data_IF_245018474330
#
_entry.id   IF_245018474330
#
_cell.length_a   1.000
_cell.length_b   1.000
_cell.length_c   1.000
_cell.angle_alpha   90.00
_cell.angle_beta   90.00
_cell.angle_gamma   90.00
#
_symmetry.space_group_name_H-M   'P 1'
#
loop_
_entity.id
_entity.type
_entity.pdbx_description
1 polymer ?
#
# COMPACT_ATOMS: atom_id res chain seq x y z
N UNK A 1 25.16 -29.51 11.30
CA UNK A 1 24.73 -28.57 11.68
C UNK A 1 23.90 -28.42 12.32
N UNK A 2 23.50 -27.20 13.52
CA UNK A 2 22.37 -26.99 14.33
C UNK A 2 21.40 -26.78 13.51
N UNK A 3 20.17 -27.23 13.91
CA UNK A 3 18.79 -27.06 13.12
C UNK A 3 18.01 -25.71 13.33
N UNK A 4 19.03 -24.81 13.96
CA UNK A 4 18.37 -22.98 13.46
C UNK A 4 19.25 -22.60 12.37
N UNK A 5 20.46 -23.21 12.82
CA UNK A 5 20.85 -22.28 10.88
C UNK A 5 20.22 -22.80 10.05
N UNK A 6 20.12 -23.69 9.64
CA UNK A 6 19.13 -24.21 8.67
C UNK A 6 17.78 -23.66 7.95
N UNK A 7 17.28 -23.28 9.08
CA UNK A 7 16.09 -22.40 8.98
C UNK A 7 15.57 -21.01 8.88
N UNK A 8 16.75 -20.75 9.22
CA UNK A 8 17.24 -19.24 9.19
C UNK A 8 17.87 -18.83 7.45
N UNK A 9 18.59 -19.83 6.95
CA UNK A 9 18.85 -19.27 5.46
C UNK A 9 17.85 -19.77 4.54
N UNK A 10 17.22 -20.95 4.85
CA UNK A 10 15.79 -21.24 4.25
C UNK A 10 14.69 -20.30 4.51
N UNK A 11 14.73 -19.53 4.88
CA UNK A 11 13.91 -18.20 5.17
C UNK A 11 14.18 -17.23 4.31
N UNK A 12 15.67 -17.10 4.69
CA UNK A 12 16.45 -15.94 3.95
C UNK A 12 16.46 -16.49 2.25
N UNK A 13 16.79 -17.44 1.84
CA UNK A 13 17.12 -17.99 0.55
C UNK A 13 15.34 -17.55 -0.34
N UNK A 14 14.54 -18.09 0.09
CA UNK A 14 12.73 -17.86 0.55
C UNK A 14 12.20 -16.31 -0.10
N UNK A 15 12.57 -15.76 0.74
CA UNK A 15 12.76 -14.20 0.47
C UNK A 15 13.50 -13.49 -0.85
N UNK A 16 14.79 -13.99 -0.96
CA UNK A 16 15.59 -13.84 -2.02
C UNK A 16 14.72 -14.02 -2.97
N UNK A 17 14.60 -15.16 -3.20
CA UNK A 17 14.02 -16.13 -4.57
C UNK A 17 12.43 -15.40 -4.60
N UNK A 18 11.74 -15.38 -4.10
CA UNK A 18 10.68 -13.94 -4.40
C UNK A 18 10.93 -12.77 -4.85
N UNK A 19 12.04 -12.15 -4.00
CA UNK A 19 12.58 -10.59 -4.43
C UNK A 19 12.99 -10.01 -5.96
N UNK A 20 14.11 -11.74 -6.28
CA UNK A 20 14.19 -11.62 -7.38
C UNK A 20 13.07 -11.91 -8.43
N UNK A 21 12.49 -12.61 -8.50
CA UNK A 21 11.23 -13.28 -9.52
C UNK A 21 10.56 -11.73 -9.77
N UNK A 22 10.03 -11.18 -8.27
CA UNK A 22 9.17 -9.54 -8.62
C UNK A 22 10.08 -8.68 -9.22
N UNK A 23 11.41 -8.61 -8.69
CA UNK A 23 12.62 -7.57 -9.94
C UNK A 23 12.38 -8.25 -11.46
N UNK A 24 12.62 -9.21 -11.69
CA UNK A 24 12.54 -10.10 -12.93
C UNK A 24 11.36 -9.66 -13.43
N UNK A 25 10.09 -9.79 -13.04
CA UNK A 25 8.51 -9.72 -14.11
C UNK A 25 8.24 -8.21 -13.78
N UNK A 26 8.93 -7.80 -12.94
CA UNK A 26 8.40 -5.99 -12.75
C UNK A 26 9.36 -5.45 -13.95
N UNK A 27 10.08 -5.57 -14.18
CA UNK A 27 11.32 -5.38 -15.46
C UNK A 27 10.87 -6.21 -16.63
N UNK A 28 9.78 -6.85 -16.66
CA UNK A 28 9.56 -7.58 -18.09
C UNK A 28 8.71 -6.78 -18.53
N UNK A 29 7.67 -6.43 -17.39
CA UNK A 29 6.41 -5.21 -17.34
C UNK A 29 7.06 -4.17 -18.05
N UNK A 30 7.56 -3.61 -17.36
CA UNK A 30 8.26 -1.98 -17.74
C UNK A 30 9.08 -2.05 -19.06
N UNK A 31 9.23 -3.59 -19.78
CA UNK A 31 9.98 -3.24 -21.07
C UNK A 31 8.22 -3.55 -22.30
N UNK A 32 7.64 -3.57 -21.86
CA UNK A 32 6.30 -3.90 -22.71
C UNK A 32 6.21 -2.19 -23.53
N UNK A 33 5.02 -3.03 -24.76
CA UNK A 33 4.82 -1.41 -25.70
C UNK A 33 3.17 -1.25 -25.48
N UNK A 34 2.93 -0.40 -25.01
CA UNK A 34 3.44 0.74 -24.89
C UNK A 34 4.28 1.02 -23.32
N UNK A 35 5.03 1.84 -23.52
CA UNK A 35 5.82 2.00 -22.09
C UNK A 35 5.18 2.14 -20.77
N UNK A 36 5.01 1.72 -19.76
CA UNK A 36 4.61 1.66 -18.54
C UNK A 36 5.04 3.07 -17.74
N UNK A 37 4.01 3.66 -17.65
CA UNK A 37 4.76 4.83 -16.07
C UNK A 37 5.12 4.36 -14.74
N UNK A 38 5.97 5.27 -14.32
CA UNK A 38 6.51 4.96 -12.93
C UNK A 38 5.02 4.41 -11.88
N UNK A 39 4.20 4.74 -12.16
CA UNK A 39 2.75 4.38 -11.31
C UNK A 39 2.50 2.86 -11.50
N UNK A 40 2.34 2.88 -13.08
CA UNK A 40 2.13 1.32 -13.31
C UNK A 40 3.30 0.26 -12.95
N UNK A 41 4.69 0.72 -13.20
CA UNK A 41 5.56 -0.29 -12.56
C UNK A 41 5.88 -0.58 -11.50
N UNK A 42 5.33 0.73 -10.02
CA UNK A 42 5.72 0.85 -8.87
C UNK A 42 4.39 0.11 -8.18
N UNK A 43 3.13 0.13 -8.91
CA UNK A 43 1.86 -0.84 -8.83
C UNK A 43 2.22 -2.09 -8.54
N UNK A 44 2.28 -2.43 -10.24
CA UNK A 44 2.83 -3.98 -10.39
C UNK A 44 3.77 -4.48 -9.41
N UNK A 45 4.30 -4.13 -9.45
CA UNK A 45 5.83 -4.65 -8.35
C UNK A 45 4.91 -5.03 -6.87
N UNK A 46 4.09 -4.30 -6.43
CA UNK A 46 3.86 -3.81 -5.01
C UNK A 46 2.61 -4.92 -5.28
N UNK A 47 1.46 -5.03 -6.11
CA UNK A 47 0.65 -6.07 -6.48
C UNK A 47 1.48 -7.64 -6.61
N UNK A 48 2.72 -7.72 -6.82
CA UNK A 48 3.30 -8.93 -6.63
C UNK A 48 3.86 -9.65 -5.03
N UNK A 49 3.95 -8.57 -4.68
CA UNK A 49 4.35 -8.49 -3.01
C UNK A 49 3.11 -8.84 -2.65
N UNK A 50 1.61 -8.39 -2.66
CA UNK A 50 0.87 -8.60 -2.23
C UNK A 50 0.17 -9.85 -2.30
N UNK A 51 0.69 -9.83 -3.60
CA UNK A 51 0.42 -11.61 -3.81
C UNK A 51 1.33 -13.01 -3.42
N UNK A 52 2.25 -12.48 -2.66
CA UNK A 52 2.95 -13.73 -2.14
C UNK A 52 3.02 -13.26 -0.89
N UNK A 53 2.55 -14.70 -0.14
CA UNK A 53 2.55 -14.95 1.40
C UNK A 53 3.72 -15.22 2.39
N UNK A 54 4.71 -14.34 1.96
CA UNK A 54 5.90 -14.29 3.05
C UNK A 54 6.37 -12.92 3.22
N UNK A 55 5.34 -11.95 2.37
CA UNK A 55 5.23 -10.27 2.73
C UNK A 55 4.13 -9.68 3.73
N UNK A 56 4.09 -9.06 4.59
CA UNK A 56 2.93 -8.72 5.26
C UNK A 56 2.30 -7.90 4.67
N UNK A 57 1.57 -8.22 3.43
CA UNK A 57 0.34 -7.33 3.03
C UNK A 57 -0.20 -7.78 1.70
N UNK A 58 -1.71 -7.80 1.37
CA UNK A 58 -2.12 -8.42 0.84
C UNK A 58 -2.15 -9.96 1.36
N UNK A 59 -2.09 -11.28 0.58
CA UNK A 59 -1.67 -12.75 0.93
C UNK A 59 -0.94 -12.51 1.82
N UNK A 60 -1.18 -12.87 3.03
CA UNK A 60 0.23 -13.37 4.09
C UNK A 60 0.30 -11.77 4.87
N UNK A 61 -0.75 -10.88 5.09
CA UNK A 61 -0.86 -9.68 6.34
C UNK A 61 -1.13 -10.28 7.92
N UNK A 62 -0.87 -10.02 8.78
CA UNK A 62 -0.36 -10.44 9.81
C UNK A 62 -2.45 -9.77 10.03
N UNK A 63 -1.96 -10.24 11.28
CA UNK A 63 -3.96 -10.38 12.69
C UNK A 63 -3.67 -9.12 13.73
N UNK A 64 -5.13 -8.32 13.36
CA UNK A 64 -5.53 -7.62 14.66
C UNK A 64 -5.51 -8.14 16.16
N UNK A 65 -5.70 -8.11 16.54
CA UNK A 65 -5.80 -8.43 18.00
C UNK A 65 -7.14 -9.41 17.87
N UNK A 66 -8.54 -8.89 17.24
CA UNK A 66 -9.54 -9.19 17.11
C UNK A 66 -9.43 -10.72 16.11
N UNK A 67 -8.18 -11.01 15.45
CA UNK A 67 -7.74 -12.34 14.65
C UNK A 67 -8.47 -11.83 13.28
N UNK A 68 -8.84 -10.56 12.68
CA UNK A 68 -8.94 -9.99 11.54
C UNK A 68 -7.20 -9.62 10.68
N UNK A 69 -7.79 -9.32 9.62
CA UNK A 69 -6.91 -8.67 8.74
C UNK A 69 -7.84 -7.34 8.63
N UNK A 70 -6.85 -6.09 8.55
CA UNK A 70 -6.42 -4.99 8.50
C UNK A 70 -5.63 -4.36 7.24
N UNK A 71 -5.85 -3.98 6.32
CA UNK A 71 -5.01 -3.38 5.20
C UNK A 71 -4.47 -1.97 5.16
N UNK A 72 -3.53 -1.42 4.37
CA UNK A 72 -3.31 -0.24 4.17
C UNK A 72 -2.83 -0.39 2.98
N UNK A 73 -2.75 0.49 2.05
CA UNK A 73 -1.86 1.02 1.05
C UNK A 73 -1.58 2.66 0.76
N UNK A 74 -0.67 2.84 -0.30
CA UNK A 74 -0.52 3.86 -0.78
C UNK A 74 0.36 4.16 -2.10
N UNK A 75 0.10 5.28 -2.94
CA UNK A 75 0.85 5.68 -4.50
C UNK A 75 0.79 6.92 -3.97
N UNK A 76 2.01 7.73 -4.63
CA UNK A 76 2.51 8.76 -4.78
C UNK A 76 3.43 9.35 -6.19
N UNK A 77 3.11 10.00 -7.09
CA UNK A 77 3.82 10.64 -8.35
C UNK A 77 4.77 11.50 -8.06
N UNK A 78 5.16 11.83 -8.20
CA UNK A 78 6.29 13.29 -8.54
C UNK A 78 5.89 14.55 -9.36
N UNK A 79 5.11 13.69 -10.57
CA UNK A 79 3.91 15.00 -11.00
C UNK A 79 3.28 14.02 -12.18
N UNK A 80 2.59 15.07 -13.03
CA UNK A 80 1.52 14.45 -14.21
C UNK A 80 0.15 14.34 -13.71
N UNK A 81 -0.11 14.35 -12.34
CA UNK A 81 -1.36 14.73 -12.21
C UNK A 81 -1.93 15.97 -10.93
N UNK A 82 -2.80 16.54 -11.21
CA UNK A 82 -3.30 17.48 -9.98
C UNK A 82 -3.50 17.10 -8.61
N UNK A 83 -3.16 15.63 -7.83
CA UNK A 83 -3.69 15.23 -6.95
C UNK A 83 -2.33 14.04 -7.11
N UNK A 84 -1.23 14.51 -6.13
CA UNK A 84 -0.08 13.53 -6.77
C UNK A 84 0.18 12.13 -5.95
N UNK A 85 -0.54 12.11 -4.72
CA UNK A 85 -0.50 11.30 -3.83
C UNK A 85 -2.32 10.81 -3.23
N UNK A 86 -2.16 9.35 -2.55
CA UNK A 86 -3.11 8.87 -2.07
C UNK A 86 -2.87 7.65 -0.81
N UNK A 87 -3.74 7.67 0.11
CA UNK A 87 -3.96 6.29 0.94
C UNK A 87 -4.90 5.67 1.34
N UNK A 88 -5.16 4.50 1.18
CA UNK A 88 -6.25 3.36 0.95
C UNK A 88 -5.88 2.94 2.77
N UNK A 89 -7.12 2.69 3.84
CA UNK A 89 -6.75 1.75 4.97
C UNK A 89 -8.22 1.41 5.91
N UNK A 90 -7.77 0.26 6.35
CA UNK A 90 -8.46 -0.24 6.85
C UNK A 90 -9.37 -1.26 5.85
N UNK A 91 -8.96 -1.66 5.10
CA UNK A 91 -9.37 -2.45 3.94
C UNK A 91 -9.38 -3.99 4.71
N UNK A 92 -10.54 -5.04 4.36
CA UNK A 92 -10.78 -6.22 4.90
C UNK A 92 -10.96 -7.22 3.85
N UNK A 93 -11.66 -6.84 1.96
CA UNK A 93 -11.84 -7.72 1.44
C UNK A 93 -11.25 -7.12 0.06
N UNK A 94 -10.23 -5.94 -0.22
CA UNK A 94 -9.44 -5.75 -1.47
C UNK A 94 -8.94 -6.26 -1.32
N UNK A 95 -8.46 -7.60 -2.58
CA UNK A 95 -7.26 -8.33 -2.78
C UNK A 95 -5.91 -7.37 -2.69
N UNK A 96 -6.02 -6.72 -3.57
CA UNK A 96 -4.60 -5.91 -3.48
C UNK A 96 -5.02 -4.53 -3.38
N UNK A 97 -4.74 -3.58 -1.83
CA UNK A 97 -4.44 -2.75 -1.59
C UNK A 97 -3.85 -1.59 -2.61
N UNK A 98 -2.85 -1.78 -3.08
CA UNK A 98 -2.51 -0.84 -4.04
C UNK A 98 -2.96 -0.81 -5.04
N UNK A 99 -3.59 -2.10 -5.77
CA UNK A 99 -4.65 -1.32 -6.91
C UNK A 99 -5.55 -0.39 -6.65
N UNK A 100 -5.99 -0.64 -5.66
CA UNK A 100 -7.34 0.13 -4.80
C UNK A 100 -6.82 2.08 -5.15
N UNK A 101 -5.46 1.91 -4.52
CA UNK A 101 -4.77 2.97 -4.19
C UNK A 101 -4.26 4.10 -5.85
N UNK A 102 -4.04 2.76 -6.12
CA UNK A 102 -3.89 3.28 -8.03
C UNK A 102 -5.36 3.78 -8.86
N UNK A 103 -6.55 2.94 -8.60
CA UNK A 103 -7.51 3.88 -8.79
C UNK A 103 -7.96 5.13 -8.70
N UNK A 104 -7.98 4.78 -6.80
CA UNK A 104 -7.99 6.50 -6.62
C UNK A 104 -7.32 7.27 -6.80
N UNK A 105 -6.30 7.14 -7.12
CA UNK A 105 -5.62 8.05 -7.56
C UNK A 105 -5.39 8.63 -9.29
N UNK A 106 -6.01 7.79 -9.95
CA UNK A 106 -6.17 7.80 -11.33
C UNK A 106 -7.48 8.52 -11.88
N UNK A 107 -8.65 8.26 -10.98
CA UNK A 107 -9.97 8.97 -11.31
C UNK A 107 -10.10 9.96 -10.56
N UNK A 108 -9.16 10.94 -9.31
CA UNK A 108 -8.89 11.58 -8.79
C UNK A 108 -8.78 12.70 -9.66
N UNK A 109 -7.97 12.49 -11.42
CA UNK A 109 -7.81 13.52 -12.14
C UNK A 109 -9.27 14.10 -12.75
N UNK A 110 -9.88 13.10 -12.90
CA UNK A 110 -11.57 13.61 -13.20
C UNK A 110 -12.58 14.28 -12.69
N UNK A 111 -11.89 14.46 -11.38
CA UNK A 111 -13.04 14.90 -10.21
C UNK A 111 -12.47 16.25 -9.70
N UNK A 112 -10.76 16.55 -10.39
CA UNK A 112 -10.57 17.70 -9.98
C UNK A 112 -10.36 18.25 -11.29
N UNK A 113 -10.99 17.58 -12.78
CA UNK A 113 -10.78 18.73 -13.65
C UNK A 113 -12.19 19.98 -13.87
N UNK A 114 -12.86 19.51 -12.89
CA UNK A 114 -14.30 20.66 -12.80
C UNK A 114 -13.90 21.82 -11.69
N UNK A 115 -13.08 22.13 -11.54
CA UNK A 115 -12.81 23.10 -10.36
C UNK A 115 -13.19 22.57 -9.04
N UNK A 116 -12.45 22.95 -8.00
CA UNK A 116 -12.65 23.37 -6.52
C UNK A 116 -13.86 21.92 -6.02
N UNK A 117 -13.52 20.50 -6.38
CA UNK A 117 -14.61 19.72 -5.80
C UNK A 117 -15.74 20.26 -6.11
N UNK A 118 -16.38 21.14 -7.20
CA UNK A 118 -18.17 21.58 -6.85
C UNK A 118 -18.75 20.32 -7.47
N UNK A 119 -18.21 19.62 -8.72
CA UNK A 119 -18.08 18.69 -9.31
C UNK A 119 -19.04 17.53 -8.41
N UNK A 120 -19.85 17.70 -7.25
CA UNK A 120 -20.19 16.50 -6.87
C UNK A 120 -21.32 15.99 -8.19
N UNK A 121 -21.04 14.99 -9.28
CA UNK A 121 -21.77 14.27 -9.89
C UNK A 121 -23.47 14.28 -9.56
N UNK A 122 -24.32 13.42 -10.27
CA UNK A 122 -26.00 13.27 -9.39
C UNK A 122 -25.24 12.41 -8.22
N UNK A 123 -26.13 12.73 -7.48
CA UNK A 123 -26.08 11.73 -6.35
C UNK A 123 -26.83 10.49 -7.08
N UNK A 124 -25.56 9.21 -6.88
CA UNK A 124 -26.05 7.66 -7.02
C UNK A 124 -26.40 7.05 -5.40
N UNK A 125 -27.46 6.90 -5.37
CA UNK A 125 -27.49 6.05 -4.42
C UNK A 125 -27.10 4.73 -4.41
N UNK A 126 -26.20 4.06 -3.83
CA UNK A 126 -25.49 2.71 -3.96
C UNK A 126 -26.83 1.91 -3.34
N UNK A 127 -26.47 0.52 -3.67
CA UNK A 127 -27.47 -0.61 -2.80
C UNK A 127 -28.43 -0.32 -1.88
N UNK A 128 -27.19 0.46 -0.66
CA UNK A 128 -27.57 0.33 0.56
C UNK A 128 -28.40 1.65 1.13
N UNK A 129 -28.04 2.49 -0.01
CA UNK A 129 -28.97 3.83 -0.26
C UNK A 129 -28.00 5.07 0.45
N UNK A 130 -26.94 4.73 0.11
CA UNK A 130 -25.64 5.59 0.73
C UNK A 130 -25.30 6.37 -0.68
N UNK A 131 -25.75 8.02 -0.46
CA UNK A 131 -25.14 8.99 -1.51
C UNK A 131 -24.00 9.03 -1.67
N UNK A 132 -23.45 8.54 -2.68
CA UNK A 132 -22.09 8.29 -3.26
C UNK A 132 -22.32 9.23 -4.88
N UNK A 133 -21.37 10.05 -5.13
CA UNK A 133 -20.94 10.78 -5.71
C UNK A 133 -19.13 10.85 -6.50
N UNK A 134 -18.98 9.63 -7.33
CA UNK A 134 -18.20 10.34 -7.83
C UNK A 134 -17.73 9.00 -9.02
N UNK A 135 -17.31 9.69 -10.28
CA UNK A 135 -16.70 8.64 -10.96
C UNK A 135 -15.39 8.44 -10.49
N UNK A 136 -14.53 8.86 -9.03
CA UNK A 136 -13.61 8.79 -8.42
C UNK A 136 -14.01 8.45 -6.67
N UNK A 137 -13.28 9.18 -6.04
CA UNK A 137 -13.18 9.60 -4.68
C UNK A 137 -13.25 10.95 -3.98
N UNK A 138 -14.13 12.01 -5.44
CA UNK A 138 -14.24 13.44 -5.34
C UNK A 138 -12.68 14.04 -5.04
N UNK A 139 -11.71 13.59 -5.54
CA UNK A 139 -10.45 14.46 -4.75
C UNK A 139 -10.45 14.25 -3.55
N UNK A 140 -11.01 13.34 -2.63
CA UNK A 140 -9.91 13.11 -1.20
C UNK A 140 -8.63 12.20 -1.33
N UNK A 141 -7.90 12.62 -0.74
CA UNK A 141 -6.67 11.97 -0.65
C UNK A 141 -6.57 10.53 0.22
N UNK A 142 -7.63 10.58 1.37
CA UNK A 142 -7.35 9.26 1.96
C UNK A 142 -9.10 8.72 2.35
N UNK A 143 -9.00 7.77 1.91
CA UNK A 143 -9.96 6.94 2.21
C UNK A 143 -10.14 5.33 3.19
N UNK A 144 -11.22 5.41 4.05
CA UNK A 144 -11.19 4.52 5.01
C UNK A 144 -12.35 3.36 4.76
N UNK A 145 -11.53 2.09 5.07
CA UNK A 145 -12.78 1.14 5.64
C UNK A 145 -14.02 0.73 4.56
N UNK A 146 -15.32 0.41 5.10
CA UNK A 146 -16.32 -0.14 4.36
C UNK A 146 -16.07 1.10 2.84
N UNK A 147 -16.11 2.51 3.24
CA UNK A 147 -16.22 3.24 2.00
C UNK A 147 -15.33 3.04 0.36
N UNK A 148 -14.10 2.56 1.53
CA UNK A 148 -13.35 2.62 0.24
C UNK A 148 -13.47 1.17 -0.42
N UNK A 149 -14.27 0.06 -0.20
CA UNK A 149 -14.43 -0.89 -0.81
C UNK A 149 -15.49 -0.95 -1.37
N UNK A 150 -16.30 0.24 -0.88
CA UNK A 150 -17.63 0.47 -1.94
C UNK A 150 -17.55 0.96 -2.89
N UNK A 151 -16.60 1.61 -3.30
CA UNK A 151 -15.65 2.57 -3.83
C UNK A 151 -14.86 1.15 -5.24
N UNK A 152 -13.97 0.26 -4.43
CA UNK A 152 -13.41 -0.74 -5.17
C UNK A 152 -14.63 -1.46 -5.85
N UNK A 153 -15.58 -1.98 -5.34
CA UNK A 153 -16.59 -2.68 -5.91
C UNK A 153 -17.02 -1.98 -7.11
N UNK A 154 -17.65 -0.62 -7.32
CA UNK A 154 -17.91 -0.25 -8.04
C UNK A 154 -16.92 0.12 -9.12
N UNK A 155 -15.42 0.16 -8.43
CA UNK A 155 -14.51 0.82 -9.78
C UNK A 155 -13.95 -0.75 -10.58
N UNK A 156 -14.39 -2.48 -10.30
CA UNK A 156 -13.80 -3.08 -10.68
C UNK A 156 -12.76 -3.37 -10.30
N UNK A 157 -12.35 -3.38 -8.59
CA UNK A 157 -11.41 -3.95 -8.11
C UNK A 157 -11.45 -5.41 -7.54
N UNK A 158 -10.77 -6.05 -7.37
CA UNK A 158 -10.72 -7.34 -7.34
C UNK A 158 -11.26 -7.02 -6.00
N UNK A 159 -12.36 -7.61 -5.09
CA UNK A 159 -12.79 -8.28 -3.88
C UNK A 159 -12.77 -9.79 -3.28
N UNK A 160 -12.51 -9.94 -1.87
CA UNK A 160 -12.03 -11.23 -1.88
C UNK A 160 -12.49 -11.52 -0.31
N UNK A 161 -12.97 -12.70 0.12
CA UNK A 161 -13.01 -13.37 1.17
C UNK A 161 -12.24 -12.99 2.53
N UNK A 162 -12.52 -12.90 3.47
CA UNK A 162 -11.37 -11.93 4.41
C UNK A 162 -10.11 -13.42 4.67
N UNK A 163 -10.44 -14.73 4.45
CA UNK A 163 -10.32 -15.93 4.19
C UNK A 163 -9.01 -16.30 3.16
N UNK A 164 -8.79 -15.63 2.40
CA UNK A 164 -8.14 -15.40 1.14
C UNK A 164 -6.71 -14.48 2.24
N UNK A 165 -6.33 -13.89 2.76
CA UNK A 165 -5.52 -13.19 3.61
C UNK A 165 -4.96 -14.16 4.59
N UNK A 166 -5.62 -15.07 5.31
CA UNK A 166 -4.86 -15.91 6.30
C UNK A 166 -3.93 -17.14 5.47
N UNK A 167 -2.90 -16.95 6.30
CA UNK A 167 -1.38 -17.92 5.85
C UNK A 167 -1.53 -18.63 7.58
N UNK A 168 -1.47 -19.75 7.58
CA UNK A 168 -0.77 -20.65 8.77
C UNK A 168 0.39 -19.61 9.49
N UNK A 169 1.22 -19.61 8.71
CA UNK A 169 2.66 -19.08 9.35
C UNK A 169 2.03 -17.57 10.58
N UNK A 170 1.41 -16.74 9.55
CA UNK A 170 1.03 -15.78 10.36
C UNK A 170 0.07 -15.86 11.55
N UNK A 171 -1.02 -16.72 11.31
CA UNK A 171 -1.89 -17.35 12.54
C UNK A 171 -1.35 -17.46 13.76
N UNK A 172 0.21 -18.40 13.79
CA UNK A 172 0.55 -18.82 14.58
C UNK A 172 1.65 -17.82 15.08
N UNK A 173 2.52 -16.48 14.59
CA UNK A 173 2.83 -15.37 15.17
C UNK A 173 2.00 -14.91 15.57
N UNK A 174 0.25 -15.02 15.15
CA UNK A 174 -0.52 -14.12 16.12
C UNK A 174 -1.03 -14.59 17.33
N UNK A 175 -0.58 -16.14 17.61
CA UNK A 175 -1.43 -16.71 18.66
C UNK A 175 -0.33 -16.55 19.63
N UNK A 176 1.04 -16.82 18.85
CA UNK A 176 2.02 -17.04 20.11
C UNK A 176 2.74 -15.43 20.43
N UNK A 177 2.27 -14.14 19.61
CA UNK A 177 2.15 -13.05 20.38
C UNK A 177 1.08 -12.65 21.49
N UNK A 178 0.19 -13.21 21.14
CA UNK A 178 -0.96 -13.06 22.22
C UNK A 178 -0.67 -13.82 23.85
N UNK A 179 -0.17 -14.77 23.54
CA UNK A 179 0.18 -15.92 24.51
C UNK A 179 1.64 -14.84 25.28
N UNK A 180 2.65 -14.36 24.28
CA UNK A 180 3.48 -13.40 24.93
C UNK A 180 3.19 -12.08 25.71
N UNK A 181 1.96 -11.77 25.24
CA UNK A 181 1.77 -10.62 25.94
C UNK A 181 0.81 -10.70 27.23
N UNK A 182 0.62 -11.41 27.23
CA UNK A 182 -0.58 -12.23 28.60
C UNK A 182 0.63 -12.47 29.47
N UNK A 183 1.72 -12.98 29.40
CA UNK A 183 3.12 -13.29 30.66
C UNK A 183 3.77 -11.92 30.80
N UNK A 184 3.00 -10.64 30.04
CA UNK A 184 3.41 -9.22 30.62
C UNK A 184 5.32 -8.68 29.26
N UNK A 185 4.93 -9.82 28.58
CA UNK A 185 5.37 -9.28 27.13
C UNK A 185 5.22 -8.13 26.93
N UNK A 186 5.77 -7.42 26.23
CA UNK A 186 6.10 -6.22 25.41
C UNK A 186 6.59 -6.48 23.70
N UNK A 187 5.70 -5.24 22.91
CA UNK A 187 6.13 -5.24 21.90
C UNK A 187 7.61 -4.99 21.69
N UNK A 188 8.53 -5.56 21.06
CA UNK A 188 9.68 -5.24 21.11
C UNK A 188 10.27 -5.15 19.38
N UNK A 189 11.39 -4.95 19.35
CA UNK A 189 12.21 -4.61 17.71
C UNK A 189 13.60 -5.50 18.11
N UNK A 190 13.78 -6.22 19.04
CA UNK A 190 14.87 -7.63 18.72
C UNK A 190 14.18 -8.61 18.04
N UNK A 191 15.01 -8.92 17.17
CA UNK A 191 15.41 -9.57 16.31
C UNK A 191 14.68 -11.23 16.27
N UNK A 192 15.53 -11.50 17.43
CA UNK A 192 15.18 -13.10 18.11
C UNK A 192 13.43 -13.14 18.83
N UNK A 193 13.16 -12.04 18.90
CA UNK A 193 11.71 -12.62 19.65
C UNK A 193 11.00 -11.89 18.36
N UNK A 194 11.02 -10.93 16.91
CA UNK A 194 10.79 -9.81 16.24
C UNK A 194 9.45 -11.05 15.47
N UNK A 195 8.20 -10.37 16.15
CA UNK A 195 6.90 -11.50 15.38
C UNK A 195 6.93 -10.59 13.86
N UNK A 196 6.37 -10.86 13.08
CA UNK A 196 6.30 -10.51 11.27
C UNK A 196 6.03 -8.45 11.95
N UNK A 197 6.82 -7.84 11.63
CA UNK A 197 6.27 -6.33 10.88
C UNK A 197 7.31 -6.21 9.97
N UNK A 198 6.29 -5.56 8.75
CA UNK A 198 6.87 -5.34 7.52
C UNK A 198 6.00 -4.58 6.59
N UNK A 199 6.26 -3.42 6.28
CA UNK A 199 5.73 -2.91 5.07
C UNK A 199 6.65 -3.10 4.18
N UNK A 200 6.13 -3.41 2.68
CA UNK A 200 6.27 -3.84 1.39
C UNK A 200 6.34 -1.89 0.65
N UNK A 201 7.07 -2.41 -0.48
CA UNK A 201 6.91 -1.17 -1.30
C UNK A 201 7.81 -1.11 -2.47
N UNK A 202 7.35 -0.39 -3.59
CA UNK A 202 8.61 -0.35 -4.61
C UNK A 202 8.95 1.40 -4.82
N UNK A 203 9.81 1.84 -5.26
CA UNK A 203 10.04 3.01 -6.07
C UNK A 203 10.18 2.79 -7.70
N UNK A 204 9.91 2.92 -8.63
CA UNK A 204 10.27 2.98 -10.03
C UNK A 204 10.33 4.66 -10.58
N UNK A 205 10.78 5.20 -11.32
CA UNK A 205 11.46 5.85 -12.11
C UNK A 205 10.55 5.51 -14.04
N UNK A 206 10.49 6.02 -14.38
CA UNK A 206 9.59 5.91 -16.01
C UNK A 206 10.82 6.64 -17.25
N UNK A 207 10.46 6.48 -18.28
CA UNK A 207 11.47 7.02 -19.22
C UNK A 207 10.97 8.55 -19.60
N UNK A 208 9.86 8.91 -18.86
CA UNK A 208 9.67 10.35 -19.12
C UNK A 208 10.46 11.22 -17.91
N UNK A 209 11.11 10.44 -17.19
CA UNK A 209 11.45 11.24 -15.78
C UNK A 209 10.80 11.41 -14.68
N UNK A 210 9.65 10.26 -14.58
CA UNK A 210 8.68 10.78 -13.47
C UNK A 210 8.96 9.35 -12.36
N UNK A 211 9.42 10.02 -10.94
CA UNK A 211 8.92 8.49 -10.17
C UNK A 211 8.02 8.87 -9.37
N UNK A 212 7.82 7.33 -9.17
CA UNK A 212 6.59 6.85 -8.01
C UNK A 212 7.20 5.54 -6.95
N UNK A 213 6.56 6.34 -5.80
CA UNK A 213 6.55 5.31 -4.73
C UNK A 213 5.27 4.63 -4.76
N UNK A 214 5.13 3.70 -3.79
CA UNK A 214 4.13 2.68 -3.60
C UNK A 214 4.08 1.91 -2.37
N UNK A 215 3.38 1.72 -1.33
CA UNK A 215 3.63 1.26 -0.17
C UNK A 215 2.41 0.44 0.15
N UNK A 216 2.52 -0.81 0.67
CA UNK A 216 1.33 -1.91 1.72
C UNK A 216 1.82 -2.44 2.69
N UNK A 217 0.60 -2.45 3.31
CA UNK A 217 1.26 -3.47 4.19
C UNK A 217 -0.57 -4.18 5.27
N UNK A 218 -0.10 -4.81 5.99
CA UNK A 218 -0.66 -6.09 7.17
C UNK A 218 -1.12 -5.03 8.17
N UNK A 219 -0.10 -3.87 8.24
CA UNK A 219 0.27 -3.21 9.61
C UNK A 219 0.95 -4.46 10.51
N UNK A 220 0.77 -4.48 12.01
CA UNK A 220 1.75 -4.81 13.52
C UNK A 220 0.99 -5.88 13.69
N UNK A 221 1.20 -7.25 13.88
CA UNK A 221 0.91 -8.28 14.36
C UNK A 221 0.17 -7.72 15.84
N UNK A 222 -1.02 -8.20 16.25
CA UNK A 222 -1.61 -8.00 17.49
C UNK A 222 -1.92 -6.42 17.29
N UNK A 223 -2.09 -5.65 16.65
CA UNK A 223 -2.65 -4.23 16.46
C UNK A 223 -4.21 -4.11 17.18
N UNK A 224 -4.13 -3.28 17.48
CA UNK A 224 -5.40 -2.96 17.78
C UNK A 224 -6.29 -2.74 16.32
N UNK A 225 -7.25 -3.42 16.72
CA UNK A 225 -8.36 -2.70 15.27
C UNK A 225 -8.67 -1.54 15.31
N UNK A 226 -8.62 -1.08 13.95
CA UNK A 226 -8.76 0.43 13.65
C UNK A 226 -7.24 0.92 13.73
N UNK A 227 -5.97 0.56 14.44
CA UNK A 227 -4.74 0.70 14.11
C UNK A 227 -4.50 1.07 12.66
N UNK A 228 -4.18 2.16 12.59
CA UNK A 228 -3.39 2.75 11.22
C UNK A 228 -1.83 3.12 11.30
N UNK A 229 -1.31 2.86 10.29
CA UNK A 229 -0.08 3.26 10.73
C UNK A 229 0.10 4.32 9.56
N UNK A 230 1.96 4.29 9.66
CA UNK A 230 2.41 5.17 8.49
C UNK A 230 2.43 5.40 6.86
N UNK A 231 2.15 3.77 6.87
CA UNK A 231 2.18 3.42 5.21
C UNK A 231 0.87 3.85 4.22
N UNK A 232 -0.03 4.64 4.72
CA UNK A 232 -1.11 5.27 4.04
C UNK A 232 -1.27 6.80 4.55
N UNK A 233 -0.40 6.87 5.19
CA UNK A 233 0.26 8.45 5.72
C UNK A 233 0.67 8.98 4.73
N UNK A 234 0.27 10.62 3.99
CA UNK A 234 1.34 11.44 3.73
C UNK A 234 2.36 11.43 3.65
N UNK A 235 3.69 12.21 3.49
CA UNK A 235 4.80 12.05 4.23
C UNK A 235 5.62 11.44 5.36
N UNK A 236 4.70 9.92 5.98
CA UNK A 236 5.14 9.18 6.10
C UNK A 236 6.19 8.11 6.04
N UNK A 237 4.80 7.53 5.94
CA UNK A 237 5.79 5.63 4.81
C UNK A 237 5.88 5.70 3.38
N UNK A 238 5.51 7.34 3.03
CA UNK A 238 5.78 7.23 1.61
C UNK A 238 6.01 8.69 0.75
N UNK A 239 6.58 8.98 -0.24
CA UNK A 239 7.16 9.98 -0.65
C UNK A 239 7.28 9.77 -1.85
N UNK A 240 6.61 10.92 -3.51
CA UNK A 240 7.77 10.68 -4.65
C UNK A 240 7.70 12.31 -4.89
N UNK A 241 9.14 12.67 -5.25
CA UNK A 241 9.34 14.18 -4.97
C UNK A 241 10.64 14.10 -6.60
N UNK A 242 10.41 15.04 -7.38
CA UNK A 242 11.50 15.88 -8.41
C UNK A 242 11.77 17.29 -8.03
N UNK A 243 13.37 17.23 -7.79
CA UNK A 243 14.20 18.63 -7.20
C UNK A 243 14.16 19.09 -8.41
N UNK A 244 13.87 20.23 -9.06
CA UNK A 244 14.43 21.03 -10.44
C UNK A 244 15.59 21.52 -9.63
N UNK A 245 16.98 20.81 -9.38
CA UNK A 245 17.97 21.71 -9.22
C UNK A 245 18.51 23.25 -10.38
N UNK A 246 18.59 24.33 -9.36
CA UNK A 246 19.25 25.67 -9.72
C UNK A 246 20.13 25.39 -10.40
N UNK A 247 20.69 24.72 -11.26
CA UNK A 247 21.84 24.90 -12.06
C UNK A 247 22.11 26.74 -12.60
N UNK A 248 21.70 27.28 -11.47
CA UNK A 248 22.07 28.77 -11.91
C UNK A 248 22.37 28.79 -9.98
N UNK A 249 23.36 29.29 -9.86
CA UNK A 249 24.21 30.13 -9.08
C UNK A 249 24.37 29.55 -8.01
N UNK A 250 25.30 29.37 -6.62
CA UNK A 250 25.33 29.37 -5.47
C UNK A 250 24.87 29.91 -4.55
N UNK A 251 24.20 28.77 -3.43
CA UNK A 251 24.13 29.41 -2.29
C UNK A 251 23.06 30.01 -2.02
N UNK A 252 21.37 29.92 -1.99
CA UNK A 252 20.72 30.26 -1.47
C UNK A 252 20.11 29.18 -0.40
N UNK A 253 19.77 29.37 0.91
CA UNK A 253 19.24 28.20 1.66
C UNK A 253 17.72 28.50 1.85
N UNK A 254 17.11 27.12 1.28
CA UNK A 254 15.39 26.73 0.69
C UNK A 254 14.49 27.39 1.94
N UNK A 255 13.73 28.19 0.81
CA UNK A 255 12.54 28.45 1.72
C UNK A 255 11.34 28.04 1.42
N UNK A 256 10.88 27.10 1.97
CA UNK A 256 9.73 26.42 1.75
C UNK A 256 8.67 27.52 1.72
N UNK A 257 8.14 27.35 0.35
CA UNK A 257 6.92 27.98 0.16
C UNK A 257 5.49 27.08 -0.55
N UNK A 258 4.79 26.62 0.88
CA UNK A 258 3.58 26.35 0.94
C UNK A 258 2.93 26.86 -0.06
N UNK A 259 2.30 25.96 -0.87
CA UNK A 259 0.62 26.85 -1.78
C UNK A 259 -0.71 27.19 -0.43
#
# INVERSE_FOLDING_TARGET
>A
MPLGECHLYDNHHAFTTALLHILARTHAYQTTSPLPTALDAATHAVTLLENCPLFNSGHGAVFTRDGTNELEASVMVSRGLKKRGVGVMGLSRVRNPVELARQMLLRGETDLDSGNGEHRGPMIADEEGVLMNASGAQGHSQLFGPGAERLAKEWGVDLVEPSFFFTQKRWDEHVTGLEWEKQGGCATWDADVFVSQGTCGAVALDAEGVVCAATSTGGMTNKLAGRVGDTPTLGAGFWAEEWEGLLEGRGRWWRWRGR
#
